data_IF_902921879873
#
_entry.id   IF_902921879873
#
_cell.length_a   1.000
_cell.length_b   1.000
_cell.length_c   1.000
_cell.angle_alpha   90.00
_cell.angle_beta   90.00
_cell.angle_gamma   90.00
#
_symmetry.space_group_name_H-M   'P 1'
#
loop_
_entity.id
_entity.type
_entity.pdbx_description
1 polymer ?
#
# COMPACT_ATOMS: atom_id res chain seq x y z
N UNK A 1 -1.21 20.43 -13.05
CA UNK A 1 -0.59 21.12 -11.21
C UNK A 1 0.07 19.79 -11.02
N UNK A 2 1.38 19.80 -10.30
CA UNK A 2 1.76 18.20 -10.06
C UNK A 2 1.67 18.69 -8.41
N UNK A 3 1.08 17.58 -7.87
CA UNK A 3 1.14 17.33 -6.72
C UNK A 3 2.14 17.08 -5.86
N UNK A 4 3.34 16.76 -6.38
CA UNK A 4 4.51 16.31 -5.91
C UNK A 4 5.21 17.76 -5.17
N UNK A 5 4.66 18.87 -5.89
CA UNK A 5 5.49 20.46 -5.68
C UNK A 5 4.54 20.73 -4.23
N UNK A 6 3.82 20.11 -3.94
CA UNK A 6 3.40 20.65 -2.43
C UNK A 6 4.47 20.61 -1.26
N UNK A 7 4.81 19.41 -1.23
CA UNK A 7 6.51 19.11 -0.21
C UNK A 7 7.33 20.15 -0.21
N UNK A 8 7.31 20.57 -1.34
CA UNK A 8 9.00 21.52 -1.55
C UNK A 8 8.62 23.08 -1.69
N UNK A 9 7.59 23.53 -2.48
CA UNK A 9 7.11 25.07 -2.13
C UNK A 9 5.36 25.02 -1.54
N UNK A 10 4.88 24.66 -0.86
CA UNK A 10 3.31 24.77 -0.29
C UNK A 10 2.69 25.24 -0.67
N UNK A 11 1.27 25.74 0.43
CA UNK A 11 0.27 26.25 -0.67
C UNK A 11 0.29 27.49 -0.87
N UNK A 12 1.57 28.29 -0.76
CA UNK A 12 1.77 29.61 -1.10
C UNK A 12 2.34 29.51 -2.44
N UNK A 13 2.86 28.68 -2.50
CA UNK A 13 4.14 28.31 -3.79
C UNK A 13 3.15 27.93 -5.07
N UNK A 14 1.82 26.72 -4.45
CA UNK A 14 1.40 26.19 -5.52
C UNK A 14 -0.21 27.37 -6.10
N UNK A 15 0.02 28.36 -5.02
CA UNK A 15 -1.15 29.17 -5.37
C UNK A 15 -0.40 30.04 -6.01
N UNK A 16 0.78 30.70 -6.42
CA UNK A 16 1.23 31.86 -7.03
C UNK A 16 1.78 30.85 -8.06
N UNK A 17 2.44 29.95 -8.75
CA UNK A 17 2.43 29.13 -9.69
C UNK A 17 0.93 28.58 -10.61
N UNK A 18 0.04 28.84 -9.61
CA UNK A 18 -1.32 28.46 -10.50
C UNK A 18 -2.07 30.01 -11.19
N UNK A 19 -2.08 30.73 -10.24
CA UNK A 19 -2.26 32.20 -10.35
C UNK A 19 -1.57 32.75 -12.12
N UNK A 20 -0.15 32.46 -11.61
CA UNK A 20 0.67 32.70 -12.42
C UNK A 20 0.38 31.94 -14.16
N UNK A 21 -0.22 30.74 -13.76
CA UNK A 21 -1.00 29.96 -15.08
C UNK A 21 -2.33 30.54 -15.63
N UNK A 22 -2.40 31.55 -15.10
CA UNK A 22 -4.03 32.02 -15.64
C UNK A 22 -5.23 31.34 -15.26
N UNK A 23 -4.77 30.39 -13.84
CA UNK A 23 -6.27 30.34 -13.60
C UNK A 23 -7.14 31.59 -12.46
N UNK A 24 -8.24 31.28 -12.59
CA UNK A 24 -9.08 32.09 -11.34
C UNK A 24 -8.57 31.96 -10.40
N UNK A 25 -8.32 33.53 -9.44
CA UNK A 25 -8.06 33.53 -8.08
C UNK A 25 -8.86 32.15 -7.26
N UNK A 26 -10.39 32.92 -7.29
CA UNK A 26 -11.42 32.30 -6.10
C UNK A 26 -11.44 30.46 -7.01
N UNK A 27 -11.12 30.25 -7.87
CA UNK A 27 -10.97 29.01 -8.15
C UNK A 27 -9.83 28.17 -7.51
N UNK A 28 -8.46 28.68 -7.36
CA UNK A 28 -7.80 28.29 -6.89
C UNK A 28 -7.74 28.33 -5.08
N UNK A 29 -8.10 29.01 -4.88
CA UNK A 29 -8.42 29.24 -2.92
C UNK A 29 -9.36 28.12 -2.87
N UNK A 30 -10.58 27.56 -3.30
CA UNK A 30 -11.01 26.84 -3.20
C UNK A 30 -10.52 25.53 -3.35
N UNK A 31 -9.73 25.08 -4.50
CA UNK A 31 -8.88 24.09 -4.32
C UNK A 31 -8.16 23.74 -3.66
N UNK A 32 -7.38 24.82 -3.10
CA UNK A 32 -6.50 25.04 -2.28
C UNK A 32 -7.21 24.35 -0.78
N UNK A 33 -8.24 24.86 -0.15
CA UNK A 33 -8.88 24.66 0.74
C UNK A 33 -9.37 23.04 0.85
N UNK A 34 -9.67 22.15 -0.32
CA UNK A 34 -9.56 21.10 -0.19
C UNK A 34 -8.39 20.29 0.42
N UNK A 35 -7.02 20.88 0.02
CA UNK A 35 -6.18 20.31 0.35
C UNK A 35 -5.50 20.75 2.18
N UNK A 36 -6.03 21.89 2.42
CA UNK A 36 -5.71 22.07 3.88
C UNK A 36 -6.50 21.10 4.89
N UNK A 37 -7.67 20.54 4.22
CA UNK A 37 -8.47 20.02 5.09
C UNK A 37 -8.48 18.76 4.59
N UNK A 38 -7.13 18.32 4.16
CA UNK A 38 -7.23 16.77 4.13
C UNK A 38 -6.55 16.29 5.67
N UNK A 39 -7.07 15.89 6.75
CA UNK A 39 -7.32 14.98 7.39
C UNK A 39 -7.20 13.25 7.42
N UNK A 40 -7.26 12.61 8.09
CA UNK A 40 -7.55 10.75 8.22
C UNK A 40 -9.58 10.89 7.35
N UNK A 41 -9.26 11.37 6.15
CA UNK A 41 -10.38 11.30 5.39
C UNK A 41 -10.74 9.80 4.75
N UNK A 42 -11.69 9.53 4.73
CA UNK A 42 -11.96 8.32 3.12
C UNK A 42 -12.42 8.93 1.95
N UNK A 43 -11.89 8.30 0.90
CA UNK A 43 -12.48 8.69 -0.20
C UNK A 43 -13.69 8.95 -0.52
N UNK A 44 -14.93 8.13 -0.56
CA UNK A 44 -16.27 8.67 0.04
C UNK A 44 -16.22 10.16 0.42
N UNK A 45 -15.69 10.71 1.63
CA UNK A 45 -16.03 11.67 2.18
C UNK A 45 -15.55 13.17 1.40
N UNK A 46 -14.28 12.49 0.47
CA UNK A 46 -13.19 13.78 0.06
C UNK A 46 -14.40 13.77 -1.32
N UNK A 47 -14.87 12.43 -1.70
CA UNK A 47 -15.50 13.27 -3.13
C UNK A 47 -16.92 13.50 -2.71
N UNK A 48 -17.24 13.47 -2.03
CA UNK A 48 -18.71 14.93 -1.37
C UNK A 48 -18.09 15.46 -1.57
N UNK A 49 -16.92 16.16 -0.51
CA UNK A 49 -16.80 17.43 -0.13
C UNK A 49 -16.72 17.81 -1.59
N UNK A 50 -15.55 17.20 -2.82
CA UNK A 50 -15.40 17.70 -4.21
C UNK A 50 -16.62 18.23 -5.02
N UNK A 51 -17.26 17.14 -5.40
CA UNK A 51 -18.43 17.16 -5.88
C UNK A 51 -18.87 15.40 -5.48
N UNK A 52 -20.22 15.15 -5.68
CA UNK A 52 -20.68 13.73 -5.27
C UNK A 52 -20.39 12.94 -6.58
N UNK A 53 -20.15 13.17 -7.62
CA UNK A 53 -19.39 12.61 -9.01
C UNK A 53 -18.15 12.95 -9.53
N UNK A 54 -17.33 12.90 -8.81
CA UNK A 54 -16.12 13.51 -9.14
C UNK A 54 -15.14 11.83 -9.52
N UNK A 55 -15.61 11.13 -8.86
CA UNK A 55 -15.13 9.72 -8.90
C UNK A 55 -16.35 8.62 -9.27
N UNK A 56 -15.91 7.32 -10.19
CA UNK A 56 -17.35 6.48 -10.48
C UNK A 56 -17.46 5.80 -9.13
N UNK A 57 -18.77 5.68 -8.51
CA UNK A 57 -18.96 4.88 -7.11
C UNK A 57 -18.21 3.63 -7.20
N UNK A 58 -18.11 2.72 -7.91
CA UNK A 58 -17.58 1.55 -8.25
C UNK A 58 -15.92 1.60 -7.66
N UNK A 59 -15.13 2.63 -8.20
CA UNK A 59 -13.73 2.91 -7.61
C UNK A 59 -13.61 3.54 -6.46
N UNK A 60 -14.36 4.37 -5.61
CA UNK A 60 -15.12 4.74 -4.46
C UNK A 60 -15.01 3.64 -3.30
N UNK A 61 -15.38 3.22 -3.48
CA UNK A 61 -16.03 1.99 -3.04
C UNK A 61 -14.51 0.90 -3.00
N UNK A 62 -13.92 0.04 -4.04
CA UNK A 62 -13.06 -0.45 -4.08
C UNK A 62 -11.45 0.37 -3.14
N UNK A 63 -11.61 1.89 -3.17
CA UNK A 63 -10.29 2.09 -2.51
C UNK A 63 -11.04 1.71 -0.92
N UNK A 64 -11.90 2.39 -0.59
CA UNK A 64 -12.69 2.41 0.81
C UNK A 64 -12.58 0.90 1.24
N UNK A 65 -12.52 -0.14 0.66
CA UNK A 65 -12.44 -1.51 0.38
C UNK A 65 -11.09 -2.43 0.48
N UNK A 66 -10.29 -1.34 -0.38
CA UNK A 66 -9.00 -1.83 -0.14
C UNK A 66 -8.40 -1.13 1.38
N UNK A 67 -8.51 0.39 1.84
CA UNK A 67 -8.11 0.93 2.87
C UNK A 67 -8.23 0.47 3.96
N UNK A 68 -9.71 -0.17 4.52
CA UNK A 68 -10.36 -0.84 5.17
C UNK A 68 -9.82 -2.31 5.60
N UNK A 69 -9.69 -3.26 4.21
CA UNK A 69 -8.91 -4.39 4.19
C UNK A 69 -7.34 -3.89 5.07
N UNK A 70 -6.81 -3.13 4.38
CA UNK A 70 -5.00 -3.05 4.65
C UNK A 70 -4.99 -2.67 6.32
N UNK A 71 -5.63 -1.55 7.19
CA UNK A 71 -5.56 -1.41 7.95
C UNK A 71 -6.05 -2.22 8.93
N UNK A 72 -6.47 -3.49 8.67
CA UNK A 72 -6.98 -4.75 9.60
C UNK A 72 -5.34 -5.67 9.49
N UNK A 73 -4.83 -5.22 8.76
CA UNK A 73 -3.77 -6.52 8.50
C UNK A 73 -2.22 -5.76 8.79
N UNK A 74 -2.48 -4.27 9.16
CA UNK A 74 -0.81 -3.70 9.34
C UNK A 74 -0.17 -4.16 10.88
N UNK A 75 0.54 -3.65 11.44
CA UNK A 75 1.59 -3.70 12.40
C UNK A 75 0.74 -2.53 13.06
N UNK A 76 0.91 -2.70 14.78
CA UNK A 76 0.95 -1.26 15.38
C UNK A 76 1.72 0.08 14.96
N UNK A 77 1.03 0.94 15.35
CA UNK A 77 1.98 2.17 14.97
C UNK A 77 2.09 2.39 13.29
N UNK A 78 1.47 1.69 12.51
CA UNK A 78 1.31 1.84 10.73
C UNK A 78 0.07 2.66 10.61
N UNK A 79 0.02 3.64 10.32
CA UNK A 79 -1.03 4.35 9.56
C UNK A 79 -1.08 4.62 8.26
N UNK A 80 -2.64 3.95 8.07
CA UNK A 80 -2.85 3.81 6.08
C UNK A 80 -3.55 4.80 6.45
N UNK A 81 -3.78 6.03 5.20
CA UNK A 81 -4.42 7.37 5.04
C UNK A 81 -4.69 6.87 3.36
N UNK A 82 -6.12 7.44 3.05
CA UNK A 82 -6.17 8.01 2.00
C UNK A 82 -5.61 9.11 1.81
N UNK A 83 -4.83 9.71 0.51
CA UNK A 83 -3.97 10.30 0.42
C UNK A 83 -4.45 11.02 -1.34
N UNK A 84 -5.28 12.17 -1.55
CA UNK A 84 -5.47 12.19 -3.08
C UNK A 84 -4.49 13.13 -3.54
N UNK A 85 -3.26 13.76 -3.30
CA UNK A 85 -2.46 14.24 -3.78
C UNK A 85 -1.12 13.31 -4.33
N UNK A 86 -1.36 12.10 -3.69
CA UNK A 86 -0.33 11.21 -4.44
C UNK A 86 -0.23 10.67 -5.57
N UNK A 87 0.94 11.52 -6.31
CA UNK A 87 1.45 10.75 -7.80
C UNK A 87 2.41 10.26 -8.16
N UNK A 88 2.37 9.34 -9.17
CA UNK A 88 3.80 8.77 -9.07
C UNK A 88 3.79 9.13 -11.15
N UNK A 89 5.46 9.46 -10.77
CA UNK A 89 5.44 9.77 -12.39
C UNK A 89 5.63 8.61 -13.61
N UNK A 90 4.86 7.31 -13.45
CA UNK A 90 4.66 6.47 -14.41
C UNK A 90 3.27 5.85 -14.74
N UNK A 91 3.34 6.48 -16.13
CA UNK A 91 1.59 6.25 -16.31
C UNK A 91 1.71 5.07 -16.61
N UNK A 92 1.81 4.08 -16.63
CA UNK A 92 1.27 2.47 -16.64
C UNK A 92 0.25 2.21 -15.77
N UNK A 93 0.34 3.05 -14.51
CA UNK A 93 -0.80 2.22 -13.17
C UNK A 93 -2.29 2.65 -14.17
N UNK A 94 -2.96 1.34 -13.39
CA UNK A 94 -4.57 1.51 -14.11
C UNK A 94 -5.30 1.77 -13.10
N UNK A 95 -5.19 1.80 -11.54
CA UNK A 95 -5.52 1.54 -10.11
C UNK A 95 -4.93 1.92 -9.53
N UNK A 96 -5.62 1.72 -8.03
CA UNK A 96 -5.01 2.74 -6.66
C UNK A 96 -2.98 2.60 -6.84
N UNK A 97 -2.72 3.53 -6.75
CA UNK A 97 -1.23 3.81 -6.22
C UNK A 97 -0.94 4.10 -4.64
N UNK A 98 0.09 3.24 -4.14
CA UNK A 98 0.41 3.46 -2.83
C UNK A 98 1.83 4.26 -2.53
N UNK A 99 2.42 4.66 -1.54
CA UNK A 99 3.84 4.82 -1.11
C UNK A 99 3.66 4.66 0.67
N UNK A 100 4.95 4.28 0.47
CA UNK A 100 5.96 3.38 2.11
C UNK A 100 6.29 4.93 3.06
N UNK A 101 6.34 6.12 4.01
CA UNK A 101 6.83 6.53 4.19
C UNK A 101 7.19 6.33 5.96
N UNK A 102 8.23 6.78 6.52
CA UNK A 102 8.51 6.49 7.51
C UNK A 102 9.06 8.44 8.42
N UNK A 103 7.97 8.60 9.73
CA UNK A 103 7.74 9.50 10.16
C UNK A 103 9.27 10.49 10.48
N UNK A 104 10.17 9.65 10.65
CA UNK A 104 11.38 10.82 10.71
C UNK A 104 12.30 10.53 9.89
N UNK A 105 12.25 10.23 8.71
CA UNK A 105 12.89 10.30 7.77
C UNK A 105 11.80 11.25 6.41
N UNK A 106 12.40 12.31 5.53
CA UNK A 106 11.62 12.93 4.89
C UNK A 106 11.61 12.03 3.13
N UNK A 107 11.07 10.74 2.60
CA UNK A 107 11.49 10.28 1.94
C UNK A 107 11.21 9.03 2.20
N UNK A 108 10.12 8.05 0.98
CA UNK A 108 9.50 6.72 0.89
C UNK A 108 10.48 6.34 1.01
N UNK A 109 9.92 4.65 1.41
CA UNK A 109 11.03 3.64 1.45
C UNK A 109 10.12 2.70 0.44
N UNK A 110 9.03 2.54 0.00
CA UNK A 110 8.32 1.79 -0.80
C UNK A 110 7.38 2.43 -1.39
N UNK A 111 6.89 1.94 -2.48
CA UNK A 111 5.73 2.34 -3.46
C UNK A 111 5.64 1.52 -4.30
N UNK A 112 4.51 1.48 -4.70
CA UNK A 112 3.57 0.57 -6.02
C UNK A 112 2.32 1.46 -6.39
N UNK A 113 1.79 0.08 -7.08
CA UNK A 113 0.35 0.14 -7.38
C UNK A 113 0.03 -0.99 -8.34
N UNK A 114 -1.55 -0.46 -8.55
CA UNK A 114 -2.06 -1.66 -9.88
C UNK A 114 -1.96 -1.32 -11.16
N UNK A 115 -1.65 -1.97 -12.09
CA UNK A 115 -1.08 -2.00 -13.52
C UNK A 115 -1.54 -3.32 -14.77
N UNK A 116 -2.81 -3.59 -14.93
CA UNK A 116 -3.14 -4.00 -15.33
C UNK A 116 -2.57 -4.75 -16.52
N UNK A 117 -2.92 -3.74 -17.47
CA UNK A 117 -2.58 -3.17 -18.74
C UNK A 117 -0.98 -3.63 -19.06
N UNK A 118 -0.07 -3.29 -18.42
CA UNK A 118 1.09 -3.24 -18.69
C UNK A 118 1.60 -5.03 -18.68
N UNK A 119 0.84 -5.91 -17.67
CA UNK A 119 0.87 -7.08 -18.42
C UNK A 119 0.55 -7.87 -19.35
N UNK A 120 -0.73 -7.41 -19.60
CA UNK A 120 -1.68 -7.52 -20.52
C UNK A 120 -0.59 -7.57 -22.02
N UNK A 121 0.07 -5.97 -22.28
CA UNK A 121 0.80 -5.94 -23.61
C UNK A 121 1.81 -6.60 -23.84
N UNK A 122 2.49 -7.75 -22.30
CA UNK A 122 3.41 -8.69 -23.21
C UNK A 122 2.62 -10.02 -23.19
N UNK A 123 1.84 -10.39 -22.48
CA UNK A 123 1.14 -11.71 -22.75
C UNK A 123 0.12 -11.91 -23.37
N UNK A 124 -0.40 -10.52 -24.27
CA UNK A 124 -1.91 -10.59 -25.38
C UNK A 124 -3.13 -10.53 -24.64
N UNK A 125 -2.85 -10.74 -23.37
CA UNK A 125 -4.07 -10.48 -22.78
C UNK A 125 -4.66 -9.95 -21.22
N UNK A 126 -5.62 -9.28 -20.80
CA UNK A 126 -6.16 -8.38 -19.60
C UNK A 126 -5.54 -9.48 -18.51
N UNK A 127 -4.63 -9.54 -17.84
CA UNK A 127 -3.45 -9.84 -16.54
C UNK A 127 -3.74 -8.66 -15.28
N UNK A 128 -4.87 -9.18 -14.46
CA UNK A 128 -4.43 -8.06 -13.58
C UNK A 128 -3.49 -8.47 -12.23
N UNK A 129 -2.83 -7.42 -12.10
CA UNK A 129 -1.35 -7.14 -11.62
C UNK A 129 -1.45 -5.81 -11.19
N UNK A 130 -0.06 -5.95 -9.45
CA UNK A 130 -0.10 -5.15 -8.45
C UNK A 130 1.27 -5.79 -8.20
N UNK A 131 1.82 -4.14 -7.96
CA UNK A 131 3.34 -4.54 -7.57
C UNK A 131 4.13 -3.03 -6.64
N UNK A 132 5.17 -3.56 -6.45
CA UNK A 132 5.85 -2.42 -5.52
C UNK A 132 7.32 -2.28 -5.76
N UNK A 133 8.26 -1.40 -5.17
CA UNK A 133 9.22 -1.15 -5.15
C UNK A 133 10.06 -1.18 -3.73
N UNK A 134 11.06 -1.82 -3.39
CA UNK A 134 11.46 -1.33 -2.23
C UNK A 134 12.72 -0.78 -1.97
N UNK A 135 12.94 0.37 -1.38
CA UNK A 135 13.99 1.27 -1.34
C UNK A 135 15.13 0.42 -0.57
N UNK A 136 15.61 -0.54 -1.23
CA UNK A 136 16.71 -1.16 -0.51
C UNK A 136 17.67 -0.50 0.51
N UNK A 137 18.41 0.48 -0.52
CA UNK A 137 19.59 1.38 0.17
C UNK A 137 19.04 2.23 1.78
N UNK A 138 17.97 2.38 1.40
CA UNK A 138 17.24 3.54 2.62
C UNK A 138 16.90 2.07 3.72
N UNK A 139 16.57 1.17 3.50
CA UNK A 139 15.90 0.27 4.67
C UNK A 139 17.28 -0.44 4.86
N UNK A 140 18.37 -0.74 4.45
CA UNK A 140 19.33 -0.76 5.41
C UNK A 140 20.14 0.10 5.93
N UNK A 141 20.32 1.71 5.73
CA UNK A 141 20.31 2.88 6.46
C UNK A 141 19.48 2.55 7.87
N UNK A 142 18.28 2.33 7.64
CA UNK A 142 17.32 2.69 8.48
C UNK A 142 17.64 1.25 9.57
N UNK A 143 17.72 0.22 8.89
CA UNK A 143 17.89 -0.96 9.99
C UNK A 143 19.58 -1.17 10.78
N UNK A 144 20.38 -0.57 10.07
CA UNK A 144 22.03 -0.49 10.16
C UNK A 144 22.19 0.55 11.48
N UNK A 145 21.11 1.64 11.55
CA UNK A 145 20.71 3.01 12.61
C UNK A 145 20.13 1.42 14.39
N UNK A 146 19.26 1.29 13.46
CA UNK A 146 18.33 0.02 14.95
C UNK A 146 19.69 -0.94 15.67
N UNK A 147 20.10 -1.55 14.35
CA UNK A 147 21.06 -2.77 14.78
C UNK A 147 22.19 -2.30 15.86
N UNK A 148 22.52 -1.03 15.12
CA UNK A 148 23.63 -0.41 16.15
C UNK A 148 23.05 -0.35 17.42
N UNK A 149 21.63 -0.03 17.95
CA UNK A 149 20.70 0.27 18.94
C UNK A 149 20.49 -0.92 19.52
N UNK A 150 20.98 -1.91 19.45
CA UNK A 150 20.83 -3.48 19.80
C UNK A 150 19.48 -4.36 19.16
N UNK A 151 19.53 -3.73 18.31
CA UNK A 151 18.30 -4.79 17.74
C UNK A 151 18.64 -6.14 17.51
N UNK A 152 17.76 -7.15 17.85
CA UNK A 152 18.11 -8.31 17.27
C UNK A 152 17.19 -9.18 16.60
N UNK A 153 17.79 -10.11 15.14
CA UNK A 153 16.58 -10.17 14.54
C UNK A 153 16.62 -12.30 15.19
N UNK A 154 15.66 -12.62 15.33
CA UNK A 154 15.65 -13.81 15.86
C UNK A 154 14.88 -14.35 15.25
N UNK A 155 14.49 -15.99 14.24
CA UNK A 155 13.68 -16.27 13.20
C UNK A 155 12.88 -17.66 13.65
N UNK A 156 12.41 -18.05 13.96
CA UNK A 156 11.11 -18.79 13.57
C UNK A 156 10.64 -18.47 12.73
N UNK A 157 10.60 -19.75 11.39
CA UNK A 157 10.26 -19.35 10.27
C UNK A 157 9.05 -19.94 10.11
N UNK A 158 7.45 -19.60 10.28
CA UNK A 158 6.26 -20.27 9.48
C UNK A 158 5.62 -19.76 8.21
N UNK A 159 5.07 -21.01 7.60
CA UNK A 159 4.56 -20.42 6.21
C UNK A 159 3.11 -20.77 6.35
N UNK A 160 2.00 -20.14 6.15
CA UNK A 160 0.62 -20.19 6.16
C UNK A 160 0.26 -20.13 4.15
N UNK A 161 -0.34 -21.31 4.42
CA UNK A 161 -0.57 -21.55 2.78
C UNK A 161 -2.03 -21.98 2.80
N UNK A 162 -2.78 -20.87 2.51
CA UNK A 162 -4.17 -20.70 1.84
C UNK A 162 -4.73 -21.25 0.80
N UNK A 163 -5.72 -21.97 1.00
CA UNK A 163 -6.33 -22.73 -0.28
C UNK A 163 -7.43 -21.11 -1.40
N UNK A 164 -7.57 -21.43 -2.76
CA UNK A 164 -7.78 -20.49 -3.16
C UNK A 164 -9.44 -19.79 -3.24
N UNK A 165 -10.07 -20.83 -2.90
CA UNK A 165 -11.80 -21.02 -2.36
C UNK A 165 -11.97 -19.79 -0.82
N UNK A 166 -10.89 -19.92 -0.24
CA UNK A 166 -11.01 -19.04 1.24
C UNK A 166 -11.54 -18.02 1.32
N UNK A 167 -12.46 -17.39 1.59
CA UNK A 167 -13.29 -16.47 2.11
C UNK A 167 -12.57 -15.06 2.55
N UNK A 168 -12.70 -13.89 2.12
CA UNK A 168 -12.30 -12.55 2.38
C UNK A 168 -12.03 -12.92 3.96
N UNK A 169 -13.07 -12.76 4.56
CA UNK A 169 -13.15 -12.57 5.91
C UNK A 169 -12.46 -13.41 6.97
N UNK A 170 -12.11 -14.71 6.43
CA UNK A 170 -11.49 -15.71 6.77
C UNK A 170 -10.00 -15.48 6.38
N UNK A 171 -9.54 -14.58 5.34
CA UNK A 171 -8.50 -13.97 5.40
C UNK A 171 -7.98 -13.14 6.19
N UNK A 172 -8.73 -12.42 6.34
CA UNK A 172 -8.15 -11.24 7.42
C UNK A 172 -7.76 -11.67 8.56
N UNK A 173 -8.22 -12.51 9.02
CA UNK A 173 -8.32 -13.35 10.20
C UNK A 173 -7.09 -14.17 10.60
N UNK A 174 -6.35 -14.72 8.94
CA UNK A 174 -5.27 -15.35 8.93
C UNK A 174 -4.25 -14.28 9.28
N UNK A 175 -4.88 -13.02 8.22
CA UNK A 175 -4.00 -11.53 8.79
C UNK A 175 -3.29 -11.44 9.60
N UNK A 176 -4.52 -11.31 10.63
CA UNK A 176 -4.49 -10.93 12.27
C UNK A 176 -3.56 -12.04 12.53
N UNK A 177 -3.34 -13.19 12.28
CA UNK A 177 -3.36 -13.85 13.04
C UNK A 177 -1.44 -14.21 12.79
N UNK A 178 -1.41 -13.94 11.79
CA UNK A 178 0.30 -13.48 11.11
C UNK A 178 1.00 -12.57 11.57
N UNK A 179 0.07 -11.21 11.76
CA UNK A 179 0.25 -9.99 12.47
C UNK A 179 1.04 -10.56 14.41
N UNK A 180 0.22 -11.16 14.65
CA UNK A 180 0.62 -11.92 16.15
C UNK A 180 1.72 -12.14 16.15
N UNK A 181 2.16 -13.40 15.16
CA UNK A 181 3.50 -14.54 15.18
C UNK A 181 4.11 -13.16 14.58
N UNK A 182 4.65 -12.22 13.72
CA UNK A 182 5.34 -11.44 13.72
C UNK A 182 5.84 -10.51 14.69
N UNK A 183 4.93 -10.08 15.57
CA UNK A 183 4.90 -9.44 16.96
C UNK A 183 5.80 -10.17 17.62
N UNK A 184 5.07 -11.65 17.93
CA UNK A 184 5.83 -12.42 18.68
C UNK A 184 7.62 -12.73 18.36
N UNK A 185 8.07 -12.16 16.98
CA UNK A 185 9.21 -12.87 16.77
C UNK A 185 9.72 -13.37 15.97
N UNK A 186 8.60 -14.00 15.23
CA UNK A 186 8.89 -15.13 14.17
C UNK A 186 8.19 -14.46 12.66
N UNK A 187 8.97 -15.01 11.65
CA UNK A 187 9.29 -14.95 10.29
C UNK A 187 8.00 -15.36 9.72
N UNK A 188 7.08 -14.46 9.24
CA UNK A 188 5.80 -15.03 9.04
C UNK A 188 5.71 -15.13 7.05
N UNK A 189 5.86 -16.14 6.39
CA UNK A 189 4.78 -15.83 5.08
C UNK A 189 3.71 -16.40 4.73
N UNK A 190 2.47 -15.83 3.93
CA UNK A 190 1.57 -16.34 3.71
C UNK A 190 1.35 -16.60 2.37
N UNK A 191 1.23 -17.57 1.63
CA UNK A 191 1.03 -17.83 0.30
C UNK A 191 -0.51 -18.70 -0.31
N UNK A 192 -0.48 -18.63 -1.01
CA UNK A 192 -1.68 -19.56 -2.33
C UNK A 192 -1.40 -20.74 -2.31
N UNK A 193 -1.83 -21.59 -1.76
CA UNK A 193 -1.48 -22.94 -2.18
C UNK A 193 -1.36 -22.87 -3.63
N UNK A 194 -0.23 -23.96 -3.87
CA UNK A 194 -0.06 -24.52 -5.67
C UNK A 194 -0.58 -25.78 -5.75
N UNK A 195 -0.95 -26.15 -7.13
CA UNK A 195 -1.47 -27.72 -7.74
C UNK A 195 -0.54 -28.59 -6.96
N UNK A 196 0.59 -28.07 -7.10
CA UNK A 196 1.56 -29.08 -6.44
C UNK A 196 2.50 -28.66 -5.26
N UNK A 197 1.68 -29.10 -4.02
CA UNK A 197 1.68 -28.51 -2.20
C UNK A 197 3.39 -28.87 -2.02
N UNK A 198 2.97 -30.54 -2.23
CA UNK A 198 4.61 -31.17 -2.18
C UNK A 198 6.04 -30.42 -2.33
N UNK A 199 6.06 -30.02 -3.58
CA UNK A 199 6.94 -29.60 -3.97
C UNK A 199 6.74 -27.63 -3.21
N UNK A 200 5.95 -26.90 -3.31
CA UNK A 200 5.94 -25.85 -2.29
C UNK A 200 6.22 -25.97 -1.08
N UNK A 201 6.27 -26.90 -0.35
CA UNK A 201 6.49 -27.48 1.06
C UNK A 201 8.44 -27.22 1.10
N UNK A 202 8.57 -28.18 0.46
CA UNK A 202 10.00 -28.76 0.07
C UNK A 202 10.92 -27.13 -0.49
N UNK A 203 10.21 -26.37 -0.84
CA UNK A 203 11.09 -24.90 -1.21
C UNK A 203 11.14 -24.37 -0.34
N UNK A 204 10.05 -23.79 0.06
CA UNK A 204 10.07 -23.44 2.08
C UNK A 204 10.53 -23.49 2.68
N UNK A 205 10.71 -25.27 3.25
CA UNK A 205 11.79 -26.10 3.82
C UNK A 205 13.57 -25.77 3.54
N UNK A 206 13.95 -25.36 2.10
CA UNK A 206 14.96 -25.37 1.53
C UNK A 206 15.28 -23.49 1.72
N UNK A 207 13.99 -22.56 1.78
CA UNK A 207 14.20 -21.40 2.77
C UNK A 207 13.81 -21.15 3.94
N UNK A 208 14.16 -22.05 4.85
CA UNK A 208 14.65 -22.15 6.19
C UNK A 208 12.51 -22.06 7.14
N UNK A 209 11.66 -22.07 6.04
CA UNK A 209 10.74 -22.07 7.09
C UNK A 209 10.33 -23.83 8.02
N UNK A 210 10.30 -23.85 8.55
CA UNK A 210 10.17 -25.20 9.55
C UNK A 210 8.10 -25.32 9.62
N UNK A 211 7.48 -24.61 10.30
CA UNK A 211 5.95 -25.07 10.22
C UNK A 211 5.31 -23.77 9.28
N UNK A 212 4.07 -25.24 8.68
CA UNK A 212 3.53 -25.15 7.72
C UNK A 212 2.01 -24.74 8.23
N UNK A 213 0.99 -24.24 8.26
CA UNK A 213 -0.27 -24.09 8.48
C UNK A 213 -0.88 -23.84 7.33
N UNK A 214 -1.69 -24.89 7.04
CA UNK A 214 -2.75 -24.88 5.80
C UNK A 214 -3.99 -24.41 6.33
N UNK A 215 -4.41 -23.75 5.58
CA UNK A 215 -6.10 -23.05 5.61
C UNK A 215 -6.71 -23.46 4.20
N UNK A 216 -8.00 -24.09 4.67
CA UNK A 216 -9.08 -24.03 3.94
C UNK A 216 -10.74 -23.73 4.40
N UNK A 217 -11.36 -23.09 3.56
CA UNK A 217 -13.17 -23.63 3.96
C UNK A 217 -13.20 -24.43 4.80
N UNK A 218 -14.02 -24.12 6.03
CA UNK A 218 -14.82 -24.88 6.90
C UNK A 218 -15.73 -25.56 5.75
#
# INVERSE_FOLDING_TARGET
INPDKYDKIGLDGIRAELTENGYDAAMVDKYLEIYQNLGDVSCAAFCKDINENCLDPKVVSNMDEIISSARTMVADGVKIVFDPTLVRGMGYYTGPIFEVTIDDYNFSIAGGGRYDKMVGNFCGQDVPATGFSIGFERIITILKDKLDNGYKIDADNVAILIHKDVTLDKKLEIFKEAKELRQAGRTVTIQMMRKNMKQQINMLEAEGYTEFKKVYND
#
